data_IF_041091551689
#
_entry.id   IF_041091551689
#
_cell.length_a   1.000
_cell.length_b   1.000
_cell.length_c   1.000
_cell.angle_alpha   90.00
_cell.angle_beta   90.00
_cell.angle_gamma   90.00
#
_symmetry.space_group_name_H-M   'P 1'
#
loop_
_entity.id
_entity.type
_entity.pdbx_description
1 polymer ?
#
# COMPACT_ATOMS: atom_id res chain seq x y z
N UNK A 1 -19.73 -31.01 3.94
CA UNK A 1 -17.87 -31.07 3.17
C UNK A 1 -17.64 -29.48 2.82
N UNK A 2 -16.15 -29.71 3.20
CA UNK A 2 -15.48 -28.22 3.31
C UNK A 2 -15.34 -28.05 1.93
N UNK A 3 -15.48 -26.97 1.32
CA UNK A 3 -15.69 -26.36 -0.24
C UNK A 3 -13.78 -26.22 -0.04
N UNK A 4 -13.19 -26.50 -0.20
CA UNK A 4 -11.80 -26.27 -1.13
C UNK A 4 -11.86 -25.24 -2.06
N UNK A 5 -10.70 -24.06 -1.88
CA UNK A 5 -10.53 -22.93 -3.00
C UNK A 5 -10.37 -23.61 -3.70
N UNK A 6 -10.96 -23.69 -5.29
CA UNK A 6 -10.46 -23.94 -6.39
C UNK A 6 -9.17 -23.86 -6.87
N UNK A 7 -8.57 -24.87 -7.34
CA UNK A 7 -6.90 -25.06 -7.59
C UNK A 7 -6.17 -23.73 -8.71
N UNK A 8 -5.34 -23.92 -8.39
CA UNK A 8 -4.41 -22.88 -9.30
C UNK A 8 -4.10 -24.07 -10.79
N UNK A 9 -4.20 -23.47 -11.55
CA UNK A 9 -3.70 -23.93 -13.30
C UNK A 9 -2.36 -23.97 -12.77
N UNK A 10 -1.54 -24.84 -13.66
CA UNK A 10 -0.21 -24.63 -14.08
C UNK A 10 0.04 -22.95 -14.53
N UNK A 11 -0.35 -23.09 -15.32
CA UNK A 11 0.32 -21.51 -16.60
C UNK A 11 0.15 -20.26 -14.96
N UNK A 12 -0.36 -20.70 -13.55
CA UNK A 12 -0.26 -19.66 -12.77
C UNK A 12 0.72 -20.05 -11.93
N UNK A 13 0.82 -21.20 -11.35
CA UNK A 13 2.34 -22.13 -10.97
C UNK A 13 3.17 -21.27 -10.92
N UNK A 14 4.14 -20.41 -11.69
CA UNK A 14 4.98 -19.43 -11.63
C UNK A 14 4.82 -18.24 -11.20
N UNK A 15 5.80 -17.86 -10.73
CA UNK A 15 5.95 -16.20 -9.92
C UNK A 15 5.95 -15.36 -11.11
N UNK A 16 6.13 -15.58 -12.31
CA UNK A 16 6.12 -14.89 -13.58
C UNK A 16 4.92 -15.02 -14.40
N UNK A 17 3.65 -13.80 -14.30
CA UNK A 17 2.40 -14.13 -14.42
C UNK A 17 2.36 -13.57 -16.14
N UNK A 18 3.65 -13.47 -16.84
CA UNK A 18 3.84 -13.35 -18.14
C UNK A 18 2.91 -14.20 -19.41
N UNK A 19 2.04 -13.92 -20.38
CA UNK A 19 1.31 -14.89 -21.33
C UNK A 19 0.10 -15.69 -20.70
N UNK A 20 -0.45 -15.16 -19.36
CA UNK A 20 -1.66 -15.19 -18.91
C UNK A 20 -2.96 -15.00 -19.90
N UNK A 21 -3.63 -16.29 -20.79
CA UNK A 21 -4.78 -15.98 -21.14
C UNK A 21 -5.77 -15.31 -20.68
N UNK A 22 -6.31 -14.25 -21.29
CA UNK A 22 -7.12 -13.62 -20.58
C UNK A 22 -8.55 -14.19 -20.18
N UNK A 23 -8.81 -15.20 -20.92
CA UNK A 23 -10.30 -15.83 -20.91
C UNK A 23 -10.43 -17.22 -19.84
N UNK A 24 -8.62 -17.43 -19.72
CA UNK A 24 -8.79 -18.11 -18.63
C UNK A 24 -8.34 -17.66 -17.49
N UNK A 25 -7.90 -16.40 -17.22
CA UNK A 25 -8.22 -15.85 -16.04
C UNK A 25 -9.42 -15.58 -15.55
N UNK A 26 -10.38 -14.65 -16.89
CA UNK A 26 -11.80 -14.44 -16.31
C UNK A 26 -12.60 -15.84 -16.01
N UNK A 27 -12.46 -17.00 -16.62
CA UNK A 27 -12.94 -18.36 -15.92
C UNK A 27 -12.73 -18.65 -14.81
N UNK A 28 -11.09 -18.39 -14.22
CA UNK A 28 -10.87 -18.95 -12.77
C UNK A 28 -11.36 -17.70 -11.57
N UNK A 29 -11.21 -16.78 -12.10
CA UNK A 29 -11.89 -15.59 -11.20
C UNK A 29 -13.15 -16.18 -11.25
N UNK A 30 -14.40 -16.00 -11.96
CA UNK A 30 -15.78 -16.46 -11.77
C UNK A 30 -16.09 -17.71 -11.23
N UNK A 31 -14.80 -18.87 -11.59
CA UNK A 31 -15.29 -19.58 -10.55
C UNK A 31 -14.78 -19.77 -8.68
N UNK A 32 -13.34 -19.00 -8.36
CA UNK A 32 -13.09 -17.89 -7.61
C UNK A 32 -14.17 -17.59 -6.94
N UNK A 33 -14.75 -16.61 -7.17
CA UNK A 33 -16.05 -15.55 -6.94
C UNK A 33 -16.58 -16.33 -6.90
N UNK A 34 -17.31 -17.21 -7.19
CA UNK A 34 -18.64 -18.30 -6.84
C UNK A 34 -18.13 -19.30 -5.58
N UNK A 35 -17.13 -19.87 -5.63
CA UNK A 35 -16.51 -20.02 -4.33
C UNK A 35 -16.69 -19.25 -2.81
N UNK A 36 -15.84 -18.05 -3.61
CA UNK A 36 -15.78 -17.21 -2.15
C UNK A 36 -17.12 -16.35 -1.77
N UNK A 37 -17.83 -16.01 -2.75
CA UNK A 37 -19.42 -15.78 -1.97
C UNK A 37 -19.88 -16.88 -1.37
N UNK A 38 -19.86 -17.72 -1.95
CA UNK A 38 -20.62 -18.91 -1.39
C UNK A 38 -20.33 -19.48 0.39
N UNK A 39 -18.66 -19.28 0.33
CA UNK A 39 -18.03 -20.03 1.58
C UNK A 39 -18.57 -18.05 2.28
N UNK A 40 -18.34 -17.29 1.70
CA UNK A 40 -18.47 -16.07 2.71
C UNK A 40 -20.03 -16.10 3.87
N UNK A 41 -20.94 -16.27 2.69
CA UNK A 41 -21.89 -16.53 3.01
C UNK A 41 -23.06 -17.74 3.31
N UNK A 42 -22.02 -18.85 3.93
CA UNK A 42 -22.37 -20.28 4.82
C UNK A 42 -21.82 -19.79 5.96
N UNK A 43 -20.61 -18.97 6.01
CA UNK A 43 -19.37 -19.08 7.07
C UNK A 43 -19.79 -17.54 8.30
N UNK A 44 -19.96 -16.86 7.34
CA UNK A 44 -20.07 -15.49 8.04
C UNK A 44 -21.54 -14.70 7.98
N UNK A 45 -22.07 -14.51 9.59
CA UNK A 45 -23.01 -13.95 9.88
C UNK A 45 -23.49 -12.83 9.01
N UNK A 46 -22.14 -12.07 8.98
CA UNK A 46 -22.47 -10.48 8.53
C UNK A 46 -23.07 -10.60 6.78
N UNK A 47 -22.31 -11.13 6.14
CA UNK A 47 -22.36 -11.78 4.95
C UNK A 47 -24.00 -12.27 4.47
N UNK A 48 -24.36 -13.29 5.51
CA UNK A 48 -25.69 -13.86 5.38
C UNK A 48 -26.71 -12.91 5.50
N UNK A 49 -26.65 -12.05 6.37
CA UNK A 49 -27.57 -10.77 7.06
C UNK A 49 -27.53 -10.00 6.04
N UNK A 50 -26.54 -9.39 4.97
CA UNK A 50 -26.43 -8.51 3.91
C UNK A 50 -27.06 -8.85 2.91
N UNK A 51 -27.10 -9.97 2.12
CA UNK A 51 -27.09 -10.70 1.04
C UNK A 51 -28.42 -11.23 1.26
N UNK A 52 -29.14 -11.69 2.40
CA UNK A 52 -30.46 -11.95 2.52
C UNK A 52 -30.92 -10.23 2.41
N UNK A 53 -31.04 -9.20 2.98
CA UNK A 53 -31.18 -8.11 3.30
C UNK A 53 -31.60 -7.12 1.68
N UNK A 54 -30.44 -7.23 0.57
CA UNK A 54 -30.60 -7.12 -0.70
C UNK A 54 -31.58 -8.57 -1.76
N UNK A 55 -31.97 -9.54 -1.18
CA UNK A 55 -32.63 -10.87 -1.31
C UNK A 55 -31.79 -11.42 -2.83
N UNK A 56 -30.24 -11.49 -2.89
CA UNK A 56 -29.11 -12.06 -3.58
C UNK A 56 -28.15 -12.85 -2.78
N UNK A 57 -28.64 -14.50 -3.85
CA UNK A 57 -28.34 -15.78 -3.04
C UNK A 57 -26.72 -16.17 -4.09
N UNK A 58 -25.65 -16.29 -3.25
CA UNK A 58 -24.78 -16.86 -3.70
C UNK A 58 -25.35 -17.90 -5.22
N UNK A 59 -25.81 -18.58 -5.90
CA UNK A 59 -26.47 -18.71 -6.80
C UNK A 59 -26.66 -17.97 -8.11
N UNK A 60 -26.96 -17.03 -7.38
CA UNK A 60 -27.28 -15.77 -8.57
C UNK A 60 -25.68 -15.16 -8.79
N UNK A 61 -24.96 -15.72 -8.75
CA UNK A 61 -23.63 -15.15 -8.94
C UNK A 61 -23.27 -16.47 -10.81
N UNK A 62 -23.59 -15.69 -11.89
CA UNK A 62 -23.45 -16.50 -12.97
C UNK A 62 -22.40 -15.77 -14.07
N UNK A 63 -21.76 -14.69 -13.84
CA UNK A 63 -20.61 -13.21 -14.43
C UNK A 63 -20.14 -13.37 -13.25
N UNK A 64 -19.51 -12.69 -13.99
CA UNK A 64 -18.02 -11.72 -13.26
C UNK A 64 -18.46 -10.29 -12.57
N UNK A 65 -19.85 -9.78 -13.43
CA UNK A 65 -20.22 -8.74 -13.06
C UNK A 65 -21.28 -8.53 -12.40
N UNK A 66 -22.00 -10.13 -11.94
CA UNK A 66 -22.63 -9.52 -11.03
C UNK A 66 -22.32 -9.95 -9.89
N UNK A 67 -21.05 -9.93 -9.19
CA UNK A 67 -20.41 -9.20 -8.67
C UNK A 67 -21.29 -7.82 -7.79
N UNK A 68 -21.39 -6.90 -8.55
CA UNK A 68 -22.42 -5.77 -8.74
C UNK A 68 -23.83 -5.66 -7.90
N UNK A 69 -23.97 -6.86 -8.01
CA UNK A 69 -25.72 -7.25 -7.12
C UNK A 69 -25.41 -7.49 -5.30
N UNK A 70 -24.14 -7.72 -5.31
CA UNK A 70 -23.69 -7.97 -4.09
C UNK A 70 -23.20 -6.40 -3.03
N UNK A 71 -23.88 -6.48 -1.59
CA UNK A 71 -23.47 -5.46 -0.94
C UNK A 71 -21.62 -4.72 -0.74
N UNK A 72 -21.56 -3.98 -0.37
CA UNK A 72 -20.34 -3.30 0.06
C UNK A 72 -19.50 -3.80 1.39
N UNK A 73 -18.60 -4.17 1.62
CA UNK A 73 -18.05 -4.30 2.76
C UNK A 73 -17.03 -2.81 3.24
N UNK A 74 -17.52 -2.34 4.51
CA UNK A 74 -17.02 -1.17 4.66
C UNK A 74 -15.96 -1.59 5.75
N UNK A 75 -15.10 -0.47 6.41
CA UNK A 75 -14.28 -0.49 7.69
C UNK A 75 -15.51 -0.37 8.92
N UNK A 76 -16.56 0.22 9.10
CA UNK A 76 -16.97 -0.40 10.33
C UNK A 76 -18.04 -1.50 10.25
N UNK A 77 -18.25 -2.71 8.78
CA UNK A 77 -18.64 -3.57 9.54
C UNK A 77 -17.61 -4.45 9.53
N UNK A 78 -16.04 -4.15 9.28
CA UNK A 78 -15.28 -5.14 10.42
C UNK A 78 -15.54 -4.39 11.71
N UNK A 79 -15.50 -3.44 12.02
CA UNK A 79 -15.52 -3.22 13.85
C UNK A 79 -16.43 -3.63 14.59
N UNK A 80 -18.00 -3.82 13.76
CA UNK A 80 -18.82 -4.33 14.17
C UNK A 80 -18.37 -5.81 14.67
N UNK A 81 -17.92 -6.56 13.75
CA UNK A 81 -17.89 -8.12 13.37
C UNK A 81 -16.39 -8.30 14.79
N UNK A 82 -15.74 -6.87 15.57
CA UNK A 82 -14.71 -7.78 16.16
C UNK A 82 -14.71 -8.43 16.85
N UNK A 83 -13.92 -9.18 17.96
CA UNK A 83 -12.54 -9.47 16.82
C UNK A 83 -12.68 -10.44 15.92
N UNK A 84 -13.70 -11.49 15.82
CA UNK A 84 -13.55 -13.04 15.27
C UNK A 84 -14.66 -12.84 14.13
N UNK A 85 -15.69 -12.00 14.09
CA UNK A 85 -17.46 -12.35 13.52
C UNK A 85 -16.63 -12.63 12.14
N UNK A 86 -15.81 -11.95 11.36
CA UNK A 86 -15.47 -12.29 10.30
C UNK A 86 -14.64 -13.48 9.26
N UNK A 87 -14.46 -14.04 10.39
CA UNK A 87 -13.79 -15.81 10.45
C UNK A 87 -14.48 -16.38 9.42
N UNK A 88 -14.65 -17.59 8.33
CA UNK A 88 -14.86 -18.00 7.50
C UNK A 88 -14.95 -19.72 8.16
N UNK A 89 -14.00 -19.96 9.45
CA UNK A 89 -13.42 -21.02 9.36
C UNK A 89 -13.01 -20.84 11.02
N UNK A 90 -13.09 -22.42 11.54
CA UNK A 90 -13.31 -22.71 12.96
C UNK A 90 -11.77 -22.08 13.44
N UNK A 91 -11.28 -21.49 14.37
CA UNK A 91 -10.14 -20.85 14.98
C UNK A 91 -9.01 -21.89 15.11
N UNK A 92 -9.67 -23.19 15.33
CA UNK A 92 -8.62 -24.46 15.24
C UNK A 92 -7.53 -23.91 13.90
N UNK A 93 -8.70 -23.75 12.91
CA UNK A 93 -8.05 -24.11 11.39
C UNK A 93 -7.06 -22.68 11.13
N UNK A 94 -7.73 -21.79 11.91
CA UNK A 94 -6.35 -20.24 11.97
C UNK A 94 -4.99 -20.60 12.52
N UNK A 95 -3.63 -19.80 11.53
CA UNK A 95 -2.70 -20.36 12.02
C UNK A 95 -2.00 -19.31 12.35
N UNK A 96 -2.40 -18.00 11.72
CA UNK A 96 -1.97 -16.51 12.06
C UNK A 96 -2.94 -15.61 12.54
N UNK A 97 -2.85 -14.65 12.92
CA UNK A 97 -3.54 -13.56 13.40
C UNK A 97 -2.94 -12.12 13.30
N UNK A 98 -3.36 -10.98 12.30
CA UNK A 98 -2.71 -9.66 12.04
C UNK A 98 -4.13 -8.80 12.52
N UNK A 99 -3.53 -7.51 12.92
CA UNK A 99 -4.23 -6.95 13.09
C UNK A 99 -3.86 -4.64 12.78
N UNK A 100 -4.35 -4.15 12.61
CA UNK A 100 -4.14 -2.68 11.69
C UNK A 100 -3.47 -2.37 12.89
N UNK A 101 -3.10 -0.80 12.47
CA UNK A 101 -2.74 -0.43 13.75
C UNK A 101 -4.27 0.61 15.21
N UNK A 102 -5.54 0.62 13.87
CA UNK A 102 -6.58 1.24 14.74
C UNK A 102 -6.63 2.78 15.36
N UNK A 103 -5.63 3.54 14.49
CA UNK A 103 -6.06 4.84 14.49
C UNK A 103 -6.54 5.71 15.33
N UNK A 104 -7.85 5.26 14.93
CA UNK A 104 -9.53 5.49 15.33
C UNK A 104 -10.35 4.78 16.03
N UNK A 105 -9.59 3.71 16.72
CA UNK A 105 -11.01 2.77 17.94
C UNK A 105 -10.13 1.61 17.54
N UNK A 106 -11.19 0.60 17.61
CA UNK A 106 -10.97 -1.05 17.74
C UNK A 106 -10.05 -1.14 16.36
N UNK A 107 -8.78 -1.88 16.32
CA UNK A 107 -8.04 -2.60 15.52
C UNK A 107 -8.89 -3.70 14.53
N UNK A 108 -8.69 -3.50 12.96
CA UNK A 108 -9.39 -4.60 12.53
C UNK A 108 -8.51 -6.04 12.58
N UNK A 109 -9.04 -6.81 12.80
CA UNK A 109 -8.17 -7.98 13.23
C UNK A 109 -8.54 -9.26 11.94
N UNK A 110 -7.37 -9.55 11.42
CA UNK A 110 -7.39 -10.34 10.44
C UNK A 110 -6.96 -12.24 10.78
N UNK A 111 -7.74 -12.98 9.63
CA UNK A 111 -7.12 -14.59 10.18
C UNK A 111 -6.24 -15.10 8.92
N UNK A 112 -5.65 -16.55 9.01
CA UNK A 112 -4.62 -16.47 8.11
C UNK A 112 -5.02 -18.19 8.02
N UNK A 113 -5.40 -18.94 7.63
CA UNK A 113 -5.14 -20.54 7.25
C UNK A 113 -3.70 -21.23 6.90
N UNK A 114 -3.56 -22.08 6.86
CA UNK A 114 -2.39 -22.46 6.42
C UNK A 114 -1.99 -22.28 5.12
N UNK A 115 -3.36 -22.64 4.07
CA UNK A 115 -3.45 -22.33 2.74
C UNK A 115 -3.29 -20.77 2.48
N UNK A 116 -4.32 -19.84 3.01
CA UNK A 116 -4.37 -18.57 3.22
C UNK A 116 -2.28 -17.93 3.29
N UNK A 117 -1.86 -18.32 3.97
CA UNK A 117 0.05 -18.48 3.94
C UNK A 117 0.85 -18.07 3.37
N UNK A 118 0.12 -19.75 2.27
CA UNK A 118 0.92 -20.32 1.45
C UNK A 118 0.70 -19.58 0.42
N UNK A 119 -0.66 -19.63 0.05
CA UNK A 119 -0.65 -18.53 -1.07
C UNK A 119 -0.73 -17.06 -0.99
N UNK A 120 -0.27 -16.23 0.29
CA UNK A 120 0.36 -14.89 0.84
C UNK A 120 1.77 -15.18 0.14
N UNK A 121 2.37 -16.39 0.78
CA UNK A 121 3.75 -16.39 0.41
C UNK A 121 4.29 -16.29 -1.09
N UNK A 122 3.33 -16.57 -1.85
CA UNK A 122 3.48 -17.55 -3.13
C UNK A 122 3.23 -15.74 -4.36
N UNK A 123 2.21 -14.50 -3.44
CA UNK A 123 2.00 -13.75 -4.03
C UNK A 123 3.07 -12.18 -3.89
N UNK A 124 3.48 -13.08 -2.75
CA UNK A 124 4.66 -11.42 -2.59
C UNK A 124 5.70 -12.06 -3.23
N UNK A 125 5.96 -13.47 -3.05
CA UNK A 125 7.40 -13.84 -3.82
C UNK A 125 7.19 -13.78 -5.36
N UNK A 126 6.03 -13.94 -6.16
CA UNK A 126 5.56 -13.14 -7.85
C UNK A 126 5.65 -11.35 -7.58
N UNK A 127 5.28 -10.96 -6.50
CA UNK A 127 5.55 -9.43 -6.50
C UNK A 127 7.13 -8.89 -6.09
N UNK A 128 8.01 -9.54 -5.43
CA UNK A 128 9.48 -9.34 -5.70
C UNK A 128 10.39 -9.39 -6.91
N UNK A 129 9.62 -11.02 -7.36
CA UNK A 129 10.06 -11.30 -8.86
C UNK A 129 9.73 -10.41 -9.84
N UNK A 130 8.96 -9.65 -9.95
CA UNK A 130 8.36 -8.78 -10.74
C UNK A 130 9.28 -7.05 -10.73
N UNK A 131 9.53 -7.04 -9.30
CA UNK A 131 10.18 -5.91 -8.75
C UNK A 131 11.86 -6.07 -9.53
N UNK A 132 11.92 -7.58 -10.07
CA UNK A 132 13.64 -7.76 -10.53
C UNK A 132 14.44 -8.63 -9.18
N UNK A 133 13.84 -8.71 -8.22
CA UNK A 133 14.57 -9.62 -7.30
C UNK A 133 14.88 -11.21 -7.48
N UNK A 134 15.96 -11.94 -7.49
CA UNK A 134 15.75 -13.23 -7.67
C UNK A 134 15.98 -14.33 -6.88
N UNK A 135 16.06 -15.61 -6.74
CA UNK A 135 16.49 -16.17 -6.11
C UNK A 135 18.15 -16.34 -6.11
N UNK A 136 18.39 -16.31 -4.43
CA UNK A 136 20.01 -16.39 -4.04
C UNK A 136 19.77 -14.88 -3.72
N UNK A 137 19.34 -13.69 -3.94
CA UNK A 137 19.47 -12.25 -3.66
C UNK A 137 19.41 -11.89 -2.57
N UNK A 138 20.10 -11.30 -1.34
CA UNK A 138 20.01 -11.05 -0.18
C UNK A 138 18.69 -9.55 0.15
N UNK A 139 17.52 -9.88 0.60
CA UNK A 139 17.10 -8.69 0.94
C UNK A 139 16.75 -8.29 1.98
N UNK A 140 16.72 -7.00 2.34
CA UNK A 140 16.96 -6.29 3.78
C UNK A 140 15.34 -6.17 4.29
N UNK A 141 14.75 -6.41 5.12
CA UNK A 141 13.41 -6.61 5.52
C UNK A 141 13.63 -5.34 6.71
N UNK A 142 13.24 -3.93 6.15
CA UNK A 142 12.87 -3.09 6.99
C UNK A 142 11.25 -3.01 7.36
N UNK A 143 10.81 -3.78 7.26
CA UNK A 143 9.35 -3.34 7.42
C UNK A 143 8.90 -4.08 8.71
N UNK A 144 7.78 -3.29 9.92
CA UNK A 144 8.13 -3.84 10.77
C UNK A 144 7.45 -5.04 11.19
N UNK A 145 7.80 -5.98 12.03
CA UNK A 145 6.92 -7.22 12.81
C UNK A 145 6.02 -7.72 13.76
N UNK A 146 5.38 -8.24 13.81
CA UNK A 146 4.43 -7.90 14.70
C UNK A 146 2.95 -8.31 14.32
N UNK A 147 2.08 -7.11 14.57
CA UNK A 147 0.45 -7.50 14.33
C UNK A 147 0.53 -6.74 12.75
N UNK A 148 1.21 -6.47 12.36
CA UNK A 148 1.32 -5.17 11.06
C UNK A 148 1.28 -6.76 10.38
N UNK A 149 1.00 -6.94 9.29
CA UNK A 149 0.71 -7.97 7.80
C UNK A 149 2.61 -7.55 7.07
N UNK A 150 2.77 -6.25 7.13
CA UNK A 150 3.77 -6.07 6.27
C UNK A 150 5.47 -7.09 6.69
N UNK A 151 5.64 -7.31 7.80
CA UNK A 151 7.19 -7.37 7.96
C UNK A 151 7.17 -9.11 7.68
N UNK A 152 5.95 -9.86 8.51
CA UNK A 152 5.62 -11.38 7.92
C UNK A 152 5.57 -11.73 6.68
N UNK A 153 4.48 -10.88 5.94
CA UNK A 153 4.37 -11.01 5.20
C UNK A 153 5.61 -11.31 3.59
N UNK A 154 6.51 -9.78 3.92
CA UNK A 154 7.73 -9.81 3.24
C UNK A 154 8.55 -11.09 3.21
N UNK A 155 8.75 -11.44 4.56
CA UNK A 155 9.26 -12.30 4.92
C UNK A 155 9.18 -13.76 4.23
N UNK A 156 8.51 -14.49 4.85
CA UNK A 156 7.25 -15.13 3.68
C UNK A 156 7.68 -15.34 2.38
N UNK A 157 7.34 -14.28 1.65
CA UNK A 157 7.83 -14.26 0.03
C UNK A 157 8.65 -14.29 -0.03
N UNK A 158 9.93 -13.54 0.30
CA UNK A 158 11.30 -13.69 0.68
C UNK A 158 12.01 -15.37 0.51
N UNK A 159 11.53 -15.75 1.56
CA UNK A 159 11.93 -17.45 1.77
C UNK A 159 11.29 -17.79 0.28
N UNK A 160 10.21 -18.00 0.01
CA UNK A 160 9.30 -18.64 -1.35
C UNK A 160 10.11 -18.24 -2.16
N UNK A 161 10.61 -17.10 -2.66
CA UNK A 161 11.40 -16.96 -3.59
C UNK A 161 12.87 -17.51 -3.85
N UNK A 162 13.03 -18.30 -2.80
CA UNK A 162 14.67 -18.68 -2.69
C UNK A 162 15.36 -17.68 -2.51
N UNK A 163 15.20 -16.50 -2.32
CA UNK A 163 16.25 -15.56 -1.57
C UNK A 163 16.49 -15.17 -0.34
N UNK A 164 17.52 -15.00 0.47
CA UNK A 164 17.53 -14.70 2.03
C UNK A 164 17.50 -13.19 2.78
N UNK A 165 16.41 -13.25 3.23
CA UNK A 165 15.67 -12.68 4.24
C UNK A 165 16.84 -12.10 5.48
N UNK A 166 17.28 -10.63 5.61
CA UNK A 166 17.44 -10.15 6.35
C UNK A 166 16.66 -9.77 7.77
N UNK A 167 15.95 -10.01 8.37
CA UNK A 167 14.85 -9.80 9.24
C UNK A 167 15.01 -8.54 10.03
N UNK A 168 15.54 -7.33 9.67
CA UNK A 168 15.90 -6.47 10.56
C UNK A 168 14.25 -5.91 11.69
N UNK A 169 13.61 -5.70 10.68
CA UNK A 169 11.99 -4.78 11.41
C UNK A 169 12.40 -3.44 11.29
N UNK A 170 11.69 -2.42 11.48
CA UNK A 170 11.55 -1.26 11.26
C UNK A 170 12.27 -0.69 12.48
N UNK A 171 12.89 0.52 12.61
CA UNK A 171 13.33 1.06 13.43
C UNK A 171 15.01 1.14 14.01
N UNK A 172 15.55 1.52 14.92
CA UNK A 172 17.15 1.50 14.74
C UNK A 172 17.48 2.38 13.42
N UNK A 173 17.28 2.95 13.07
CA UNK A 173 18.01 3.57 11.87
C UNK A 173 19.52 3.54 11.59
N UNK A 174 20.50 4.00 12.69
CA UNK A 174 21.53 3.89 12.25
C UNK A 174 22.07 2.30 11.94
N UNK A 175 21.01 1.37 13.05
CA UNK A 175 21.84 -0.35 12.76
C UNK A 175 21.36 -0.50 11.32
N UNK A 176 20.41 -0.14 10.92
CA UNK A 176 20.12 -0.73 9.68
C UNK A 176 21.05 -0.11 8.60
N UNK A 177 21.56 1.29 8.85
CA UNK A 177 22.67 1.59 7.80
C UNK A 177 24.42 0.71 7.93
N UNK A 178 24.30 0.21 9.25
CA UNK A 178 25.49 -0.82 9.67
C UNK A 178 25.05 -2.00 8.91
N UNK A 179 24.06 -2.48 9.05
CA UNK A 179 23.97 -3.73 8.53
C UNK A 179 23.78 -4.11 7.26
N UNK A 180 23.14 -2.91 6.38
CA UNK A 180 23.36 -2.47 4.93
C UNK A 180 25.43 -2.72 4.04
N UNK A 181 26.20 -2.26 5.60
CA UNK A 181 27.31 -1.90 5.03
C UNK A 181 27.87 -3.91 5.22
N UNK A 182 27.15 -4.20 6.16
CA UNK A 182 28.32 -5.18 7.10
C UNK A 182 27.31 -6.67 5.81
N UNK A 183 26.09 -6.36 5.49
CA UNK A 183 25.62 -7.88 4.88
C UNK A 183 25.48 -8.00 3.33
N UNK A 184 25.69 -6.47 2.95
CA UNK A 184 25.69 -5.84 1.28
C UNK A 184 24.49 -7.10 0.99
N UNK A 185 22.75 -6.08 0.83
CA UNK A 185 22.03 -7.08 0.40
C UNK A 185 21.61 -5.84 -0.67
N UNK A 186 21.13 -7.22 -1.92
CA UNK A 186 20.70 -6.58 -3.10
C UNK A 186 19.54 -5.89 -3.13
N UNK A 187 18.84 -5.91 -2.08
CA UNK A 187 17.84 -5.27 -2.18
C UNK A 187 16.66 -4.96 -0.70
N UNK A 188 16.28 -4.14 -0.79
CA UNK A 188 16.09 -3.35 0.59
C UNK A 188 14.10 -3.03 0.44
N UNK A 189 13.10 -3.76 1.36
CA UNK A 189 11.71 -3.70 1.59
C UNK A 189 11.37 -2.64 2.76
N UNK A 190 10.50 -1.65 2.63
CA UNK A 190 10.63 -0.59 3.62
C UNK A 190 9.78 0.35 3.12
N UNK A 191 9.33 1.23 3.91
CA UNK A 191 8.33 2.74 3.33
C UNK A 191 9.19 3.30 2.45
N UNK A 192 8.72 4.43 1.72
CA UNK A 192 9.37 5.50 0.90
C UNK A 192 10.47 6.44 1.91
N UNK A 193 9.19 6.74 2.79
CA UNK A 193 10.06 7.84 3.96
C UNK A 193 11.00 6.80 4.93
N UNK A 194 10.86 6.01 5.23
CA UNK A 194 12.03 5.26 5.76
C UNK A 194 13.35 5.25 5.39
N UNK A 195 13.43 4.73 3.81
CA UNK A 195 14.37 4.50 3.51
C UNK A 195 15.34 6.11 3.51
N UNK A 196 14.68 7.05 2.88
CA UNK A 196 15.18 8.21 2.89
C UNK A 196 15.83 8.52 4.09
N UNK A 197 15.79 8.01 4.98
CA UNK A 197 15.78 8.47 6.75
C UNK A 197 17.07 7.25 6.76
N UNK A 198 17.17 6.41 6.28
CA UNK A 198 18.39 5.14 6.43
C UNK A 198 19.47 5.58 5.42
N UNK A 199 19.27 6.53 4.14
CA UNK A 199 19.90 7.38 3.32
C UNK A 199 20.56 8.28 4.63
N UNK A 200 20.12 9.43 4.96
CA UNK A 200 20.45 10.10 6.03
C UNK A 200 21.21 9.76 6.47
N UNK A 201 21.04 8.94 7.38
CA UNK A 201 21.85 7.53 8.69
C UNK A 201 23.34 6.99 7.79
N UNK A 202 23.02 7.03 6.73
CA UNK A 202 24.28 6.21 5.46
C UNK A 202 25.31 7.74 5.51
N UNK A 203 24.41 8.72 5.51
CA UNK A 203 25.74 10.02 5.03
C UNK A 203 25.84 10.06 6.34
N UNK A 204 25.30 10.52 7.29
CA UNK A 204 25.79 10.96 8.90
C UNK A 204 27.14 9.85 9.40
N UNK A 205 26.94 7.94 8.57
CA UNK A 205 28.13 7.80 9.38
C UNK A 205 28.75 7.87 8.37
N UNK A 206 29.07 8.61 7.37
CA UNK A 206 30.28 9.31 5.82
C UNK A 206 30.51 8.25 4.91
N UNK A 207 29.29 7.24 4.65
CA UNK A 207 28.80 6.21 4.00
C UNK A 207 28.31 7.14 2.43
N UNK A 208 28.40 6.67 1.16
CA UNK A 208 27.95 7.57 0.00
C UNK A 208 26.32 6.41 0.10
N UNK A 209 25.28 6.86 0.58
CA UNK A 209 24.48 6.05 -0.18
C UNK A 209 24.79 5.03 -1.39
N UNK A 210 25.06 5.67 -2.50
CA UNK A 210 25.35 5.08 -3.99
C UNK A 210 26.56 4.40 -3.88
N UNK A 211 27.45 3.71 -3.13
CA UNK A 211 28.13 3.00 -2.72
C UNK A 211 27.46 1.81 -2.20
N UNK A 212 26.60 1.70 -1.61
CA UNK A 212 25.76 0.56 -1.05
C UNK A 212 25.48 -0.46 -2.02
N UNK A 213 25.40 -1.98 -1.80
CA UNK A 213 25.16 -3.10 -2.81
C UNK A 213 23.55 -3.40 -3.37
N UNK A 214 23.23 -2.01 -2.95
CA UNK A 214 21.39 -1.94 -3.38
C UNK A 214 20.82 -1.54 -4.50
N UNK A 215 20.30 -2.27 -5.27
CA UNK A 215 20.13 -2.40 -6.72
C UNK A 215 18.10 -2.27 -7.03
N UNK A 216 17.44 -2.80 -5.93
CA UNK A 216 16.29 -2.54 -6.07
C UNK A 216 15.54 -2.02 -4.65
N UNK A 217 14.57 -0.59 -4.52
CA UNK A 217 14.21 -0.75 -3.25
C UNK A 217 12.68 -1.22 -3.71
N UNK A 218 11.65 -2.20 -2.89
CA UNK A 218 10.45 -2.01 -2.99
C UNK A 218 9.95 -1.95 -1.95
N UNK A 219 8.46 -1.02 -1.92
CA UNK A 219 8.47 0.57 -1.07
C UNK A 219 6.92 0.55 -1.42
N UNK A 220 6.25 0.29 -0.08
CA UNK A 220 4.76 1.11 -0.18
C UNK A 220 4.62 1.04 1.35
N UNK A 221 3.25 0.52 1.48
CA UNK A 221 2.40 0.53 3.41
C UNK A 221 2.04 2.86 3.35
N UNK A 222 2.41 3.32 2.85
CA UNK A 222 2.03 4.75 2.33
C UNK A 222 1.72 5.13 1.23
N UNK A 223 1.32 6.40 0.91
CA UNK A 223 0.98 7.04 -0.52
C UNK A 223 2.32 7.65 -0.82
N UNK A 224 3.27 7.57 -2.18
CA UNK A 224 4.15 7.98 -2.60
C UNK A 224 4.06 8.61 -3.83
N UNK A 225 5.10 9.82 -4.29
CA UNK A 225 4.74 10.50 -4.96
C UNK A 225 5.79 10.40 -6.11
N UNK A 226 5.94 10.28 -7.67
CA UNK A 226 7.08 10.19 -8.62
C UNK A 226 8.11 11.03 -8.47
N UNK A 227 7.69 11.90 -7.38
CA UNK A 227 9.12 12.93 -7.20
C UNK A 227 10.10 12.15 -6.45
N UNK A 228 9.34 11.36 -5.50
CA UNK A 228 9.90 10.76 -4.03
C UNK A 228 10.18 9.76 -4.71
N UNK A 229 10.00 9.22 -5.94
CA UNK A 229 10.66 7.84 -6.50
C UNK A 229 12.13 8.58 -6.96
N UNK A 230 11.75 9.51 -7.91
CA UNK A 230 13.15 9.92 -8.52
C UNK A 230 14.26 10.77 -7.14
N UNK A 231 13.59 10.68 -6.39
CA UNK A 231 14.72 11.43 -4.89
C UNK A 231 15.32 10.30 -4.04
N UNK A 232 14.77 9.09 -3.80
CA UNK A 232 14.59 7.57 -3.69
C UNK A 232 16.53 7.15 -4.57
N UNK A 233 15.83 7.13 -5.78
CA UNK A 233 16.98 6.72 -7.04
C UNK A 233 18.00 7.32 -7.41
N UNK A 234 18.08 8.78 -6.95
CA UNK A 234 19.11 9.56 -7.09
C UNK A 234 19.97 9.36 -6.07
N UNK A 235 19.27 9.21 -4.86
CA UNK A 235 20.35 9.41 -3.47
C UNK A 235 20.83 7.70 -2.95
N UNK A 236 20.54 6.95 -3.90
CA UNK A 236 20.92 5.47 -3.38
C UNK A 236 21.09 4.88 -5.23
N UNK A 237 21.11 5.37 -6.08
CA UNK A 237 21.50 4.77 -7.13
C UNK A 237 21.19 3.31 -7.71
N UNK A 238 19.60 3.17 -7.42
CA UNK A 238 18.74 1.55 -7.17
C UNK A 238 17.68 2.08 -8.12
N UNK A 239 16.57 0.69 -8.20
CA UNK A 239 15.21 1.11 -8.91
C UNK A 239 14.64 1.04 -7.97
N UNK A 240 13.37 1.79 -8.17
CA UNK A 240 12.22 1.81 -6.55
C UNK A 240 10.87 1.34 -7.21
N UNK A 241 10.46 0.26 -6.48
CA UNK A 241 9.40 -0.48 -7.17
C UNK A 241 8.64 0.01 -6.16
N UNK A 242 7.32 -0.19 -6.37
CA UNK A 242 5.67 0.16 -5.82
C UNK A 242 5.03 -1.31 -5.46
N UNK A 243 4.62 -1.10 -4.28
CA UNK A 243 4.16 -3.04 -3.63
C UNK A 243 2.92 -2.10 -2.88
N UNK A 244 1.67 -2.55 -3.68
CA UNK A 244 0.40 -2.22 -2.75
C UNK A 244 -0.52 -3.36 -1.90
N UNK A 245 -1.21 -3.49 -0.75
CA UNK A 245 -1.63 -4.05 -0.12
C UNK A 245 -2.26 -3.85 1.32
N UNK A 246 -3.22 -4.14 1.93
CA UNK A 246 -3.76 -3.83 3.25
C UNK A 246 -4.10 -5.32 3.23
N UNK A 247 -4.02 -5.37 4.98
CA UNK A 247 -4.23 -6.36 5.94
C UNK A 247 -5.60 -6.78 5.47
N UNK A 248 -7.02 -6.04 5.21
CA UNK A 248 -8.08 -6.31 5.44
C UNK A 248 -8.07 -7.56 3.91
N UNK A 249 -7.21 -7.12 3.03
CA UNK A 249 -7.66 -7.96 1.75
C UNK A 249 -6.70 -9.02 1.69
N UNK A 250 -5.69 -9.36 2.28
CA UNK A 250 -4.44 -10.28 2.30
C UNK A 250 -2.93 -9.37 3.10
N UNK A 251 -2.56 -8.26 3.12
CA UNK A 251 -1.53 -7.65 3.40
C UNK A 251 -0.61 -7.03 2.01
N UNK A 252 0.57 -6.54 2.18
CA UNK A 252 1.77 -6.32 0.79
C UNK A 252 1.36 -7.73 0.00
N UNK A 253 1.53 -7.66 -1.21
CA UNK A 253 1.91 -8.07 -2.19
C UNK A 253 0.30 -8.56 -3.22
N UNK A 254 -1.02 -7.44 -2.85
CA UNK A 254 -2.17 -7.58 -3.60
C UNK A 254 -2.06 -7.10 -5.40
N UNK A 255 -0.79 -5.98 -5.26
CA UNK A 255 -0.22 -5.66 -6.56
C UNK A 255 0.90 -5.20 -6.45
N UNK A 256 1.59 -5.16 -7.60
CA UNK A 256 3.11 -5.03 -7.65
C UNK A 256 3.64 -4.31 -9.15
N UNK A 257 4.58 -3.50 -8.58
CA UNK A 257 4.69 -2.44 -10.01
C UNK A 257 6.11 -4.07 -10.69
N UNK A 258 6.02 -3.89 -12.13
CA UNK A 258 7.52 -4.18 -12.20
C UNK A 258 8.46 -2.94 -12.76
N UNK A 259 9.51 -3.42 -12.30
CA UNK A 259 11.09 -3.06 -12.62
C UNK A 259 10.94 -2.66 -13.96
N UNK A 260 10.62 -3.21 -14.99
CA UNK A 260 10.65 -2.84 -16.70
C UNK A 260 9.74 -2.07 -17.05
N UNK A 261 8.82 -1.27 -16.05
CA UNK A 261 7.68 -0.41 -16.65
C UNK A 261 8.20 0.43 -15.80
N UNK A 262 7.65 0.13 -14.31
CA UNK A 262 7.19 1.31 -13.00
C UNK A 262 5.98 1.89 -13.23
N UNK A 263 5.47 1.88 -13.96
CA UNK A 263 3.57 2.48 -14.56
C UNK A 263 2.65 2.14 -13.90
N UNK A 264 2.94 1.79 -12.25
CA UNK A 264 1.61 1.40 -12.14
C UNK A 264 1.81 0.10 -11.43
N UNK A 265 1.39 -0.20 -10.22
CA UNK A 265 1.24 -1.82 -9.35
C UNK A 265 0.02 -2.67 -10.26
N UNK A 266 0.82 -3.66 -10.81
CA UNK A 266 -0.53 -4.80 -11.78
C UNK A 266 -1.16 -5.35 -10.33
N UNK A 267 -1.98 -5.78 -10.45
CA UNK A 267 -2.94 -6.30 -9.70
C UNK A 267 -2.99 -7.96 -9.58
N UNK A 268 -2.75 -8.76 -8.71
CA UNK A 268 -3.23 -10.24 -8.54
C UNK A 268 -4.09 -10.76 -9.12
N UNK A 269 -4.65 -10.07 -10.32
CA UNK A 269 -6.61 -10.36 -10.59
C UNK A 269 -6.93 -12.23 -10.25
N UNK A 270 -5.71 -13.26 -10.60
CA UNK A 270 -6.22 -14.46 -10.23
C UNK A 270 -6.66 -14.81 -8.72
N UNK A 271 -6.12 -13.88 -7.68
CA UNK A 271 -6.28 -13.69 -6.56
C UNK A 271 -7.61 -12.53 -6.12
N UNK A 272 -7.80 -11.20 -6.39
CA UNK A 272 -7.78 -10.29 -6.25
C UNK A 272 -9.19 -9.73 -7.39
N UNK A 273 -10.17 -9.51 -6.91
CA UNK A 273 -11.01 -9.36 -8.26
C UNK A 273 -11.50 -7.75 -7.85
N UNK A 274 -10.77 -6.84 -8.64
CA UNK A 274 -10.89 -4.78 -8.40
C UNK A 274 -12.13 -4.34 -8.95
N UNK A 275 -12.79 -3.27 -8.57
CA UNK A 275 -13.70 -2.49 -8.97
C UNK A 275 -13.16 -1.38 -8.66
N UNK A 276 -13.45 -0.14 -9.43
CA UNK A 276 -13.66 0.90 -9.22
C UNK A 276 -14.94 2.05 -9.03
N UNK A 277 -14.98 2.85 -8.36
CA UNK A 277 -16.59 3.12 -7.84
C UNK A 277 -16.66 4.71 -7.75
N UNK A 278 -17.40 5.49 -7.87
CA UNK A 278 -17.80 7.08 -7.18
C UNK A 278 -18.21 6.28 -6.04
N UNK A 279 -17.06 7.57 -4.73
CA UNK A 279 -17.05 7.34 -3.73
C UNK A 279 -18.44 7.65 -2.48
N UNK A 280 -19.53 8.67 -3.32
CA UNK A 280 -20.37 8.96 -2.70
C UNK A 280 -21.71 8.31 -3.11
N UNK A 281 -22.05 7.47 -4.34
CA UNK A 281 -23.18 6.67 -4.84
C UNK A 281 -22.83 5.33 -5.05
N UNK A 282 -21.44 5.16 -4.67
CA UNK A 282 -21.35 3.60 -5.02
C UNK A 282 -21.84 2.83 -6.55
N UNK A 283 -21.70 3.78 -7.33
CA UNK A 283 -22.09 3.37 -8.77
C UNK A 283 -20.29 3.11 -9.41
N UNK A 284 -20.74 1.94 -10.23
CA UNK A 284 -19.50 1.66 -10.72
C UNK A 284 -18.43 2.73 -11.92
N UNK A 285 -17.37 3.37 -11.97
CA UNK A 285 -16.55 4.12 -12.74
C UNK A 285 -16.11 3.16 -13.75
N UNK A 286 -15.99 3.49 -15.26
CA UNK A 286 -15.46 2.67 -16.05
C UNK A 286 -13.67 2.89 -16.30
N UNK A 287 -12.99 1.96 -16.45
CA UNK A 287 -11.27 1.77 -16.29
C UNK A 287 -11.20 3.16 -17.14
N UNK A 288 -10.02 3.42 -16.40
CA UNK A 288 -9.25 4.57 -16.66
C UNK A 288 -9.71 5.99 -16.11
N UNK A 289 -11.34 5.79 -15.53
CA UNK A 289 -11.71 7.17 -14.62
C UNK A 289 -10.87 7.28 -13.21
N UNK A 290 -11.09 8.02 -12.63
CA UNK A 290 -10.85 8.07 -11.00
C UNK A 290 -11.89 7.59 -10.36
N UNK A 291 -11.66 6.62 -9.32
CA UNK A 291 -12.81 6.01 -8.26
C UNK A 291 -11.66 5.64 -7.18
N UNK A 292 -13.27 5.33 -6.34
CA UNK A 292 -12.50 4.56 -5.17
C UNK A 292 -12.16 3.27 -5.59
N UNK A 293 -11.11 2.41 -5.09
CA UNK A 293 -10.99 1.27 -5.58
C UNK A 293 -11.86 -0.10 -4.51
N UNK A 294 -12.05 -0.98 -4.88
CA UNK A 294 -12.59 -1.91 -4.18
C UNK A 294 -12.07 -3.17 -4.45
N UNK A 295 -12.30 -4.25 -3.54
CA UNK A 295 -11.33 -5.47 -4.27
C UNK A 295 -12.45 -6.81 -3.63
N UNK A 296 -12.41 -7.72 -4.14
CA UNK A 296 -13.41 -9.01 -3.71
C UNK A 296 -12.35 -10.00 -3.97
N UNK A 297 -12.17 -10.64 -2.32
CA UNK A 297 -10.46 -11.69 -2.26
C UNK A 297 -11.39 -12.65 -2.89
N UNK A 298 -10.67 -13.38 -3.89
CA UNK A 298 -11.37 -14.91 -4.72
C UNK A 298 -10.17 -15.85 -3.84
N UNK A 299 -9.54 -16.14 -3.03
CA UNK A 299 -9.13 -17.21 -2.63
C UNK A 299 -8.72 -17.19 -0.77
N UNK A 300 -9.23 -16.22 0.08
CA UNK A 300 -8.90 -16.29 1.37
C UNK A 300 -10.03 -16.69 2.05
N UNK A 301 -9.50 -17.65 2.50
CA UNK A 301 -10.17 -18.46 3.84
C UNK A 301 -10.93 -18.44 4.98
N UNK A 302 -10.22 -17.80 5.75
CA UNK A 302 -10.02 -17.63 6.99
C UNK A 302 -11.24 -16.02 7.24
N UNK A 303 -10.56 -15.17 6.57
CA UNK A 303 -11.24 -13.63 6.48
C UNK A 303 -11.47 -13.55 4.78
N UNK A 304 -12.74 -13.94 4.46
CA UNK A 304 -13.12 -13.57 3.03
C UNK A 304 -13.53 -11.78 2.86
N UNK A 305 -13.02 -10.91 2.31
CA UNK A 305 -13.65 -9.79 1.83
C UNK A 305 -14.93 -9.82 0.28
N UNK A 306 -15.46 -9.03 0.63
CA UNK A 306 -16.66 -9.18 -0.42
C UNK A 306 -16.95 -7.82 -0.81
N UNK A 307 -16.34 -7.08 -1.79
CA UNK A 307 -16.93 -5.71 -2.35
C UNK A 307 -15.82 -4.48 -0.87
N UNK A 308 -14.88 -4.99 -0.82
CA UNK A 308 -14.37 -3.99 0.27
C UNK A 308 -13.95 -2.69 -0.03
N UNK A 309 -14.58 -1.36 0.21
CA UNK A 309 -14.78 -0.01 0.24
C UNK A 309 -12.74 0.40 0.55
N UNK A 310 -11.92 0.07 -0.09
CA UNK A 310 -10.34 0.69 0.81
C UNK A 310 -10.38 2.04 0.72
N UNK A 311 -11.33 2.82 0.47
CA UNK A 311 -11.26 4.42 0.67
C UNK A 311 -9.90 5.01 -0.49
N UNK A 312 -9.34 3.94 -0.97
CA UNK A 312 -7.91 4.61 -1.52
C UNK A 312 -8.80 5.02 -2.98
N UNK A 313 -7.85 5.89 -3.80
CA UNK A 313 -8.39 6.85 -5.01
C UNK A 313 -7.21 6.46 -5.75
N UNK A 314 -7.83 6.12 -6.97
CA UNK A 314 -7.19 5.41 -7.88
C UNK A 314 -7.92 5.06 -9.86
N UNK A 315 -6.77 5.08 -10.45
CA UNK A 315 -7.86 4.38 -11.89
C UNK A 315 -7.17 3.00 -12.01
N UNK A 316 -8.32 1.90 -12.47
CA UNK A 316 -7.84 1.04 -13.24
C UNK A 316 -7.44 1.48 -14.41
N UNK A 317 -6.05 0.78 -15.04
CA UNK A 317 -5.33 0.54 -16.32
C UNK A 317 -5.24 -0.68 -17.13
N UNK A 318 -5.36 -0.57 -18.07
CA UNK A 318 -4.88 -1.80 -18.83
C UNK A 318 -3.32 -2.40 -18.49
N UNK A 319 -3.25 -3.60 -18.59
CA UNK A 319 -1.82 -4.47 -17.63
C UNK A 319 -0.60 -3.82 -18.94
N UNK A 320 0.44 -3.74 -18.66
CA UNK A 320 1.53 -3.36 -19.15
C UNK A 320 2.81 -4.71 -19.28
N UNK A 321 3.31 -5.11 -18.40
CA UNK A 321 4.37 -6.06 -18.29
C UNK A 321 3.38 -6.90 -18.29
N UNK A 322 2.32 -7.34 -17.39
CA UNK A 322 1.50 -8.51 -16.92
C UNK A 322 0.05 -8.24 -18.02
N UNK A 323 0.30 -8.21 -19.31
CA UNK A 323 -0.78 -7.48 -19.87
C UNK A 323 -2.23 -8.54 -19.74
N UNK A 324 -2.52 -9.50 -19.23
CA UNK A 324 -3.76 -10.37 -18.61
C UNK A 324 -4.36 -9.60 -17.40
N UNK A 325 -3.21 -8.68 -16.90
CA UNK A 325 -4.22 -8.33 -14.95
C UNK A 325 -3.76 -6.93 -15.21
N UNK A 326 -5.20 -6.00 -14.85
CA UNK A 326 -5.11 -4.65 -14.62
C UNK A 326 -4.05 -4.22 -13.91
N UNK A 327 -3.84 -2.90 -13.99
CA UNK A 327 -2.77 -2.09 -13.10
C UNK A 327 -3.46 -1.04 -12.18
N UNK A 328 -3.38 -0.61 -11.32
CA UNK A 328 -3.43 0.92 -10.97
C UNK A 328 -2.83 1.92 -11.13
N UNK A 329 -2.94 3.09 -11.37
CA UNK A 329 -2.44 4.29 -11.17
C UNK A 329 -2.48 4.14 -9.55
N UNK A 330 -1.00 4.86 -9.67
CA UNK A 330 -0.41 5.38 -8.31
C UNK A 330 -1.59 6.05 -7.14
N UNK A 331 -1.62 5.95 -6.17
CA UNK A 331 -2.30 5.82 -5.09
C UNK A 331 -2.22 7.69 -4.68
N UNK A 332 -3.19 8.77 -5.17
CA UNK A 332 -2.79 9.82 -4.82
C UNK A 332 -3.62 10.22 -3.54
N UNK A 333 -4.20 9.49 -2.76
CA UNK A 333 -4.67 9.75 -1.71
C UNK A 333 -5.33 8.77 -1.38
N UNK A 334 -6.24 9.01 0.17
CA UNK A 334 -7.01 8.54 0.73
C UNK A 334 -8.59 9.37 1.09
N UNK A 335 -9.88 8.86 0.51
CA UNK A 335 -10.74 9.70 0.67
C UNK A 335 -11.12 10.01 2.82
N UNK A 336 -10.20 9.70 3.01
CA UNK A 336 -10.55 9.45 4.97
C UNK A 336 -8.90 10.90 5.24
N UNK A 337 -8.18 10.80 4.37
CA UNK A 337 -7.09 11.90 4.22
C UNK A 337 -6.90 12.91 3.86
N UNK A 338 -8.19 13.46 2.95
CA UNK A 338 -8.48 14.22 2.32
C UNK A 338 -8.53 15.22 3.62
N UNK A 339 -7.64 16.79 3.07
CA UNK A 339 -7.52 17.96 4.56
C UNK A 339 -8.45 18.73 3.43
N UNK A 340 -9.65 19.26 4.05
CA UNK A 340 -10.37 20.09 3.83
C UNK A 340 -10.11 21.42 4.23
N UNK A 341 -9.27 22.23 3.77
CA UNK A 341 -9.18 23.39 4.41
C UNK A 341 -9.76 25.08 3.67
N UNK A 342 -10.23 25.41 3.92
CA UNK A 342 -11.19 26.73 3.51
C UNK A 342 -11.99 26.15 2.28
N UNK A 343 -12.47 25.28 2.36
CA UNK A 343 -13.56 25.09 1.39
C UNK A 343 -12.84 24.44 -0.33
N UNK A 344 -11.13 24.11 0.13
CA UNK A 344 -10.45 23.08 -0.49
C UNK A 344 -9.79 22.20 -0.13
N UNK A 345 -10.48 20.97 -1.25
CA UNK A 345 -9.74 19.62 -0.91
C UNK A 345 -8.24 19.62 -1.12
N UNK A 346 -7.82 18.80 -0.57
CA UNK A 346 -6.27 18.38 -0.55
C UNK A 346 -5.80 17.52 -0.16
N UNK A 347 -4.59 16.55 -0.76
CA UNK A 347 -3.91 16.04 0.04
C UNK A 347 -2.64 16.14 -0.07
N UNK A 348 -2.24 15.27 1.21
CA UNK A 348 -0.58 15.52 1.70
C UNK A 348 0.19 15.38 0.61
N UNK A 349 -0.13 14.23 -0.33
CA UNK A 349 0.94 13.86 -1.48
C UNK A 349 1.26 15.20 -2.60
N UNK A 350 0.19 15.59 -2.73
CA UNK A 350 0.18 17.34 -3.60
C UNK A 350 1.19 18.00 -2.69
N UNK A 351 0.77 18.57 -1.26
CA UNK A 351 2.30 19.11 -0.69
C UNK A 351 3.52 18.02 -1.24
N UNK A 352 3.58 17.19 -0.68
CA UNK A 352 5.34 16.44 -1.27
C UNK A 352 5.59 16.80 -2.36
N UNK A 353 4.68 16.28 -3.67
CA UNK A 353 5.29 16.99 -5.03
C UNK A 353 5.64 18.56 -5.03
N UNK A 354 5.21 19.04 -4.68
CA UNK A 354 5.81 20.44 -4.59
C UNK A 354 6.57 20.46 -3.79
N UNK A 355 6.85 20.24 -2.34
CA UNK A 355 8.08 20.18 -1.69
C UNK A 355 9.40 19.93 -2.46
N UNK A 356 9.22 18.46 -3.35
CA UNK A 356 10.31 17.91 -3.88
C UNK A 356 10.84 18.49 -5.56
N UNK A 357 9.95 19.13 -5.62
CA UNK A 357 10.07 20.36 -6.41
C UNK A 357 11.43 21.32 -6.49
N UNK A 358 11.40 21.37 -5.52
CA UNK A 358 11.91 22.75 -4.85
C UNK A 358 13.66 22.24 -4.26
N UNK A 359 14.60 22.49 -5.29
CA UNK A 359 16.09 21.45 -4.45
C UNK A 359 16.70 22.22 -3.44
N UNK A 360 16.31 22.97 -2.87
CA UNK A 360 17.24 24.02 -1.74
C UNK A 360 15.91 23.55 -0.22
N UNK A 361 15.20 22.65 -0.37
CA UNK A 361 14.52 22.14 0.65
C UNK A 361 15.09 21.02 0.71
N UNK A 362 14.31 20.20 1.46
CA UNK A 362 14.73 18.34 1.79
C UNK A 362 13.34 17.83 1.93
N UNK A 363 13.26 16.75 1.66
CA UNK A 363 12.13 15.83 1.64
C UNK A 363 11.37 16.10 3.07
N UNK A 364 12.00 16.14 4.16
CA UNK A 364 11.31 16.15 5.16
C UNK A 364 10.42 17.28 6.05
N UNK A 365 9.40 16.72 5.68
CA UNK A 365 8.14 18.28 6.39
C UNK A 365 7.10 17.52 7.27
N UNK A 366 6.23 18.27 7.71
CA UNK A 366 5.30 17.66 8.54
C UNK A 366 3.98 19.15 8.01
N UNK A 367 2.83 18.45 8.43
CA UNK A 367 1.52 19.16 7.96
C UNK A 367 0.89 19.76 9.15
N UNK A 368 1.40 20.89 9.98
CA UNK A 368 -0.08 21.34 11.11
C UNK A 368 -0.99 21.82 10.84
N UNK A 369 -2.44 21.51 11.08
CA UNK A 369 -3.61 21.81 11.02
C UNK A 369 -4.41 22.51 12.61
N UNK A 370 -4.32 24.09 11.84
CA UNK A 370 -5.13 24.21 13.28
C UNK A 370 -6.12 25.50 12.82
N UNK A 371 -7.34 25.87 14.18
CA UNK A 371 -8.08 26.71 14.11
C UNK A 371 -7.47 27.58 14.94
N UNK A 372 -7.70 28.68 13.50
CA UNK A 372 -7.12 30.86 13.76
C UNK A 372 -9.30 31.04 13.80
N UNK A 373 -9.25 31.44 15.13
CA UNK A 373 -10.17 31.98 15.00
C UNK A 373 -11.35 31.23 14.92
N UNK A 374 -12.20 31.65 13.76
CA UNK A 374 -13.31 30.65 13.07
C UNK A 374 -12.81 29.80 11.79
N UNK A 375 -11.56 29.93 11.21
CA UNK A 375 -10.74 29.76 9.97
C UNK A 375 -10.14 28.72 10.15
N UNK A 376 -9.65 27.66 9.73
CA UNK A 376 -8.81 26.85 9.85
C UNK A 376 -7.45 26.90 9.28
N UNK A 377 -6.45 27.16 9.21
CA UNK A 377 -5.21 27.12 9.13
C UNK A 377 -4.15 26.07 8.93
N UNK A 378 -3.26 25.94 7.84
CA UNK A 378 -2.49 24.79 7.58
C UNK A 378 -0.86 25.60 7.19
N UNK A 379 0.10 25.17 8.75
CA UNK A 379 1.22 25.55 8.59
C UNK A 379 2.40 24.25 7.88
N UNK A 380 3.17 24.27 6.57
CA UNK A 380 3.71 23.18 6.14
C UNK A 380 5.52 23.91 7.48
N UNK A 381 5.89 22.41 7.98
CA UNK A 381 6.71 22.94 8.49
C UNK A 381 7.98 22.45 8.01
N UNK A 382 9.40 22.26 7.16
CA UNK A 382 10.09 21.79 6.64
C UNK A 382 11.59 22.04 6.86
N UNK A 383 12.28 20.96 6.76
CA UNK A 383 13.52 21.07 7.23
C UNK A 383 14.46 21.71 5.83
N UNK A 384 15.40 23.26 6.53
CA UNK A 384 16.44 23.62 5.14
C UNK A 384 17.37 22.35 4.96
N UNK A 385 17.89 22.72 3.45
CA UNK A 385 19.21 21.64 3.36
C UNK A 385 20.38 22.01 4.10
N UNK A 386 20.74 20.91 4.35
CA UNK A 386 21.73 21.41 5.41
C UNK A 386 23.35 21.79 5.39
N UNK A 387 23.05 22.05 3.72
CA UNK A 387 24.64 22.16 3.04
C UNK A 387 24.06 23.74 2.54
N UNK A 388 23.46 24.26 2.43
CA UNK A 388 22.85 25.77 1.93
C UNK A 388 22.19 26.79 3.49
N UNK A 389 22.76 27.89 3.19
CA UNK A 389 22.24 28.83 3.93
C UNK A 389 21.04 28.78 3.96
N UNK A 390 20.52 29.55 5.43
CA UNK A 390 19.30 29.69 6.05
C UNK A 390 18.47 30.98 5.20
N UNK A 391 19.10 31.74 4.41
CA UNK A 391 18.43 33.20 4.16
C UNK A 391 17.77 32.51 2.79
N UNK A 392 18.82 31.51 2.06
CA UNK A 392 18.32 30.62 0.79
C UNK A 392 16.99 29.68 0.71
N UNK A 393 17.16 28.78 2.05
CA UNK A 393 15.92 27.66 2.13
C UNK A 393 14.95 28.84 2.41
N UNK A 394 15.07 29.81 3.48
CA UNK A 394 13.60 30.28 3.56
C UNK A 394 13.13 31.40 2.61
N UNK A 395 13.79 32.06 1.29
CA UNK A 395 13.82 32.51 0.32
C UNK A 395 12.51 31.04 -0.45
N UNK A 396 13.33 29.91 -0.55
CA UNK A 396 12.97 28.50 -1.03
C UNK A 396 11.51 28.11 -0.28
N UNK A 397 11.18 28.27 0.89
CA UNK A 397 9.85 28.38 1.73
C UNK A 397 8.82 29.57 1.32
N UNK A 398 9.47 31.15 0.80
CA UNK A 398 8.31 31.48 -0.08
C UNK A 398 7.92 31.07 -1.24
N UNK A 399 8.60 30.62 -2.14
CA UNK A 399 8.29 29.88 -3.53
C UNK A 399 7.48 28.56 -2.77
N UNK A 400 8.08 27.87 -2.14
CA UNK A 400 6.80 26.87 -1.59
C UNK A 400 5.44 27.33 -1.21
N UNK A 401 5.02 28.12 -0.70
CA UNK A 401 3.94 28.83 -0.63
C UNK A 401 3.38 29.59 -1.52
N UNK A 402 3.84 29.85 -2.26
CA UNK A 402 3.51 30.71 -3.81
C UNK A 402 3.13 29.25 -4.68
N UNK A 403 3.90 28.59 -4.88
CA UNK A 403 3.51 27.30 -5.68
C UNK A 403 2.36 26.38 -5.03
N UNK A 404 1.83 26.42 -3.67
CA UNK A 404 0.89 25.75 -2.90
C UNK A 404 -0.13 26.40 -3.12
N UNK A 405 -0.36 27.98 -3.06
CA UNK A 405 -0.89 29.06 -3.66
C UNK A 405 -2.07 28.68 -4.97
N UNK A 406 -0.73 28.80 -5.73
CA UNK A 406 -1.07 28.56 -7.48
C UNK A 406 -1.67 27.16 -8.05
N UNK A 407 -1.32 26.19 -7.59
CA UNK A 407 -1.30 25.25 -8.02
C UNK A 407 -2.75 23.95 -7.17
N UNK A 408 -2.30 24.66 -6.03
CA UNK A 408 -3.96 23.53 -5.21
C UNK A 408 -5.31 24.63 -4.89
N UNK A 409 -4.70 25.87 -5.10
CA UNK A 409 -5.74 27.23 -4.70
C UNK A 409 -5.93 27.67 -3.47
N UNK A 410 -5.09 27.04 -2.56
CA UNK A 410 -5.17 27.63 -1.00
C UNK A 410 -3.76 28.27 -0.05
N UNK A 411 -4.07 29.27 0.39
CA UNK A 411 -2.92 29.71 1.27
C UNK A 411 -2.47 28.48 2.48
N UNK A 412 -1.31 28.73 2.21
CA UNK A 412 -0.71 28.09 3.74
C UNK A 412 0.18 29.05 4.34
N UNK A 413 0.90 29.04 5.20
CA UNK A 413 2.04 29.53 6.30
C UNK A 413 3.00 28.17 5.94
N UNK A 414 4.36 28.66 5.93
CA UNK A 414 5.53 28.12 5.97
C UNK A 414 6.67 28.20 6.51
N UNK A 415 7.06 27.59 7.10
CA UNK A 415 8.23 27.34 8.40
C UNK A 415 9.17 26.43 7.93
N UNK A 416 10.40 26.95 7.91
CA UNK A 416 11.65 26.59 7.65
C UNK A 416 12.20 26.13 9.03
N UNK A 417 12.66 25.20 9.37
CA UNK A 417 13.42 24.52 10.04
C UNK A 417 14.72 24.24 10.16
N UNK A 418 15.50 23.82 11.15
CA UNK A 418 17.13 23.39 11.19
C UNK A 418 16.85 21.68 11.03
N UNK A 419 17.71 21.38 10.28
CA UNK A 419 17.89 19.98 10.15
C UNK A 419 17.94 19.46 11.25
N UNK A 420 16.85 17.82 11.16
CA UNK A 420 17.17 16.91 12.51
C UNK A 420 16.01 17.40 13.56
N UNK A 421 15.10 18.61 13.43
CA UNK A 421 14.44 19.37 14.08
C UNK A 421 12.47 18.32 13.94
N UNK A 422 12.60 18.09 12.68
CA UNK A 422 11.61 17.24 12.45
C UNK A 422 11.64 15.50 12.97
N UNK A 423 10.09 14.63 12.85
CA UNK A 423 10.42 13.02 13.56
C UNK A 423 10.77 12.54 12.14
N UNK A 424 11.85 11.99 12.15
CA UNK A 424 11.84 10.44 11.21
C UNK A 424 11.27 9.54 11.08
N UNK A 425 10.59 9.10 9.70
CA UNK A 425 10.17 7.80 9.80
C UNK A 425 10.89 6.57 10.24
N UNK A 426 10.23 5.82 11.17
CA UNK A 426 10.54 4.56 11.94
C UNK A 426 9.80 3.63 11.04
N UNK A 427 9.01 3.70 10.20
CA UNK A 427 7.94 2.49 9.50
C UNK A 427 7.23 3.81 9.17
N UNK A 428 5.53 3.59 9.57
CA UNK A 428 4.47 4.45 8.57
C UNK A 428 4.91 6.02 9.34
N UNK A 429 5.36 7.11 8.18
CA UNK A 429 5.63 8.30 8.95
C UNK A 429 4.32 8.93 8.80
N UNK A 430 3.97 9.46 10.02
CA UNK A 430 2.56 10.61 10.69
C UNK A 430 3.23 11.90 9.92
N UNK A 431 2.78 12.26 8.52
CA UNK A 431 2.75 13.70 7.84
C UNK A 431 1.67 14.77 8.43
N UNK A 432 0.56 14.56 9.15
CA UNK A 432 -0.43 15.90 9.36
C UNK A 432 -0.93 15.37 10.81
N UNK A 433 -0.77 16.69 11.34
CA UNK A 433 -0.86 16.66 12.67
C UNK A 433 -2.22 17.98 13.10
N UNK A 434 -3.46 17.30 13.23
CA UNK A 434 -4.42 17.80 13.35
C UNK A 434 -4.65 18.47 14.33
N UNK A 435 -4.47 19.46 14.82
CA UNK A 435 -4.83 20.30 16.53
C UNK A 435 -5.71 21.24 16.34
N UNK A 436 -6.80 20.98 15.37
CA UNK A 436 -8.15 21.78 15.10
C UNK A 436 -9.25 21.04 16.56
#
# INVERSE_FOLDING_TARGET
MTMTVPSRPDFLASVDPTGIPLASLRALQLERLRWTVRHAYENVALYRRKFDEVGVHPDDIRALDDIRLLPFTTKADLRETYPFGMFAVPMAEVRRIHASSGTTGRPTVVGYTAGDLDRWADLVARSLSAAGIRQGDRVHNAYGYGLFTGGLGAHAGIERLGATVIPMSGGQTARQAQLIQDFEPDAILCTPSYLLAIADALEAAGIDPRSTSLKVAVLGAEPWTNEMRREVERRLDLTAVDIYGLSEVMGPGVASESALTQDGPHIWEDHFLPETIDGDTGAPVADGELGELVFTSLTKEAFPVIRYRTRDLTRLQPGTAFTAMRRIEKITGRNDDMIILRGVNLFPTQIEEIVLGIEKLTPHFVLELRREGRMDAMTVRIERHPALQREVCEAAGVVLRQRIKVLIGTTVDVCVEEPGTLPRSEGKYKRVYDLR
#
